data_IF_687025657259
#
_entry.id   IF_687025657259
#
_cell.length_a   1.000
_cell.length_b   1.000
_cell.length_c   1.000
_cell.angle_alpha   90.00
_cell.angle_beta   90.00
_cell.angle_gamma   90.00
#
_symmetry.space_group_name_H-M   'P 1'
#
loop_
_entity.id
_entity.type
_entity.pdbx_description
1 polymer ?
#
# COMPACT_ATOMS: atom_id res chain seq x y z
N UNK A 1 -10.94 24.25 -36.93
CA UNK A 1 -10.94 22.49 -36.62
C UNK A 1 -10.11 21.78 -35.98
N UNK A 2 -10.10 22.12 -34.38
CA UNK A 2 -8.63 22.29 -33.61
C UNK A 2 -9.06 22.01 -32.22
N UNK A 3 -10.10 22.08 -31.96
CA UNK A 3 -10.20 21.21 -30.34
C UNK A 3 -10.59 20.38 -29.99
N UNK A 4 -11.35 19.90 -31.23
CA UNK A 4 -12.03 18.65 -31.25
C UNK A 4 -10.71 17.06 -31.00
N UNK A 5 -9.74 17.55 -32.34
CA UNK A 5 -8.68 16.54 -32.10
C UNK A 5 -7.93 16.90 -31.11
N UNK A 6 -7.05 17.81 -30.25
CA UNK A 6 -6.54 17.90 -28.73
C UNK A 6 -7.44 17.00 -27.58
N UNK A 7 -9.02 17.10 -27.54
CA UNK A 7 -9.23 16.46 -26.84
C UNK A 7 -9.17 14.92 -26.97
N UNK A 8 -9.41 14.42 -28.49
CA UNK A 8 -8.94 13.44 -28.92
C UNK A 8 -7.50 12.14 -28.22
N UNK A 9 -7.08 13.16 -28.76
CA UNK A 9 -5.38 12.70 -27.94
C UNK A 9 -4.84 12.73 -26.77
N UNK A 10 -5.68 13.82 -26.11
CA UNK A 10 -5.57 13.92 -24.63
C UNK A 10 -6.60 12.60 -23.58
N UNK A 11 -7.30 12.28 -24.37
CA UNK A 11 -7.92 11.32 -23.89
C UNK A 11 -7.38 9.80 -24.00
N UNK A 12 -6.97 9.63 -25.30
CA UNK A 12 -6.12 8.90 -25.45
C UNK A 12 -4.70 7.97 -24.92
N UNK A 13 -4.30 9.60 -24.98
CA UNK A 13 -3.12 9.68 -23.63
C UNK A 13 -3.25 9.39 -22.01
N UNK A 14 -4.43 9.80 -21.61
CA UNK A 14 -4.92 9.24 -20.53
C UNK A 14 -5.44 7.93 -20.21
N UNK A 15 -5.79 7.25 -21.21
CA UNK A 15 -6.12 5.77 -21.49
C UNK A 15 -4.73 4.75 -21.74
N UNK A 16 -3.84 5.48 -22.34
CA UNK A 16 -2.54 4.83 -22.54
C UNK A 16 -1.55 4.57 -20.53
N UNK A 17 -1.73 6.18 -20.31
CA UNK A 17 -1.53 6.15 -19.01
C UNK A 17 -1.95 4.86 -18.44
N UNK A 18 -3.25 4.72 -17.93
CA UNK A 18 -4.30 4.10 -17.39
C UNK A 18 -3.60 2.74 -17.67
N UNK A 19 -3.16 1.95 -19.15
CA UNK A 19 -2.57 0.99 -19.60
C UNK A 19 -1.48 0.63 -19.08
N UNK A 20 -0.67 1.16 -18.90
CA UNK A 20 0.95 1.27 -18.28
C UNK A 20 0.83 1.12 -16.80
N UNK A 21 0.09 1.74 -15.77
CA UNK A 21 -0.44 1.36 -14.82
C UNK A 21 -0.78 0.16 -14.57
N UNK A 22 -1.74 -0.33 -14.81
CA UNK A 22 -2.33 -1.77 -14.95
C UNK A 22 -1.06 -2.78 -15.37
N UNK A 23 -0.58 -2.59 -16.51
CA UNK A 23 0.72 -3.75 -16.96
C UNK A 23 1.64 -3.65 -16.07
N UNK A 24 1.77 -2.41 -14.99
CA UNK A 24 2.69 -1.86 -13.94
C UNK A 24 2.09 -3.25 -12.77
N UNK A 25 1.24 -2.89 -12.92
CA UNK A 25 0.15 -3.88 -11.45
C UNK A 25 0.14 -5.53 -11.95
N UNK A 26 -0.02 -5.61 -12.83
CA UNK A 26 0.07 -7.10 -13.59
C UNK A 26 0.97 -7.64 -13.11
N UNK A 27 2.30 -7.49 -13.15
CA UNK A 27 3.73 -7.27 -13.55
C UNK A 27 4.14 -7.74 -12.11
N UNK A 28 3.81 -6.63 -11.05
CA UNK A 28 4.00 -6.38 -9.35
C UNK A 28 3.25 -8.22 -9.58
N UNK A 29 1.90 -8.64 -9.43
CA UNK A 29 0.89 -9.33 -9.02
C UNK A 29 1.80 -10.72 -9.46
N UNK A 30 1.94 -10.77 -10.30
CA UNK A 30 3.22 -11.53 -11.34
C UNK A 30 4.20 -12.02 -10.04
N UNK A 31 4.86 -11.43 -9.35
CA UNK A 31 5.49 -11.55 -8.93
C UNK A 31 5.14 -11.93 -6.89
N UNK A 32 4.25 -12.05 -6.78
CA UNK A 32 3.22 -12.60 -5.66
C UNK A 32 2.74 -14.02 -6.13
N UNK A 33 3.10 -14.73 -7.14
CA UNK A 33 2.62 -16.01 -7.33
C UNK A 33 2.58 -17.15 -6.61
N UNK A 34 3.79 -16.58 -5.89
CA UNK A 34 4.42 -17.82 -4.68
C UNK A 34 3.65 -17.50 -3.49
N UNK A 35 2.97 -16.06 -2.87
CA UNK A 35 2.47 -16.11 -1.66
C UNK A 35 0.95 -16.29 -2.04
N UNK A 36 0.77 -15.65 -3.21
CA UNK A 36 -1.26 -16.49 -3.77
C UNK A 36 -1.25 -17.45 -3.73
N UNK A 37 -0.75 -18.22 -4.09
CA UNK A 37 -0.35 -20.16 -4.67
C UNK A 37 -0.91 -20.58 -3.17
N UNK A 38 0.59 -20.07 -1.84
CA UNK A 38 0.11 -20.73 -0.89
C UNK A 38 -0.97 -20.32 -0.04
N UNK A 39 -1.69 -19.22 -0.03
CA UNK A 39 -2.76 -18.42 0.63
C UNK A 39 -4.16 -19.54 -0.10
N UNK A 40 -4.45 -20.28 -1.28
CA UNK A 40 -5.07 -20.56 -1.65
C UNK A 40 -4.91 -22.19 -1.96
N UNK A 41 -4.04 -22.89 -1.64
CA UNK A 41 -3.36 -24.29 -1.53
C UNK A 41 -3.52 -24.93 -0.02
N UNK A 42 -3.51 -23.61 0.97
CA UNK A 42 -2.82 -23.70 2.50
C UNK A 42 -4.10 -23.51 3.51
N UNK A 43 -4.76 -22.42 2.74
CA UNK A 43 -5.33 -21.81 3.38
C UNK A 43 -4.52 -20.46 4.80
N UNK A 44 -3.21 -20.30 3.79
CA UNK A 44 -2.31 -19.39 4.62
C UNK A 44 -2.29 -17.61 4.23
N UNK A 45 -2.67 -17.10 5.33
CA UNK A 45 -2.92 -15.27 5.19
C UNK A 45 -2.19 -15.11 5.52
N UNK A 46 -0.26 -15.08 4.40
CA UNK A 46 0.23 -14.16 4.69
C UNK A 46 0.57 -13.80 3.31
N UNK A 47 -0.16 -12.97 2.38
CA UNK A 47 -0.03 -12.19 1.46
C UNK A 47 1.19 -10.44 2.17
N UNK A 48 2.13 -10.42 1.44
CA UNK A 48 2.33 -9.12 2.19
C UNK A 48 2.17 -7.39 1.68
N UNK A 49 2.28 -6.76 2.42
CA UNK A 49 2.04 -5.88 1.82
C UNK A 49 2.25 -5.10 0.72
N UNK A 50 2.98 -5.26 0.01
CA UNK A 50 3.83 -5.21 -1.29
C UNK A 50 2.38 -5.85 -2.33
N UNK A 51 2.43 -7.04 -2.54
CA UNK A 51 1.46 -7.73 -2.63
C UNK A 51 -0.05 -7.14 -2.86
N UNK A 52 -0.42 -7.36 -1.75
CA UNK A 52 -1.86 -6.52 -1.30
C UNK A 52 -2.15 -5.23 -2.25
N UNK A 53 -0.94 -4.32 -1.99
CA UNK A 53 -0.81 -2.95 -2.65
C UNK A 53 -1.34 -3.17 -4.08
N UNK A 54 -0.40 -3.90 -4.59
CA UNK A 54 -0.91 -4.30 -6.08
C UNK A 54 -2.49 -5.27 -6.78
N UNK A 55 -2.67 -5.95 -5.60
CA UNK A 55 -3.72 -6.66 -5.69
C UNK A 55 -5.36 -5.49 -5.46
N UNK A 56 -4.84 -5.22 -4.60
CA UNK A 56 -6.18 -3.38 -4.81
C UNK A 56 -5.99 -2.88 -5.30
N UNK A 57 -5.23 -2.43 -6.24
CA UNK A 57 -4.97 -1.54 -7.37
C UNK A 57 -5.52 -2.69 -8.64
N UNK A 58 -5.09 -3.47 -8.58
CA UNK A 58 -5.45 -4.14 -10.26
C UNK A 58 -6.54 -4.49 -10.22
N UNK A 59 -7.57 -5.01 -9.46
CA UNK A 59 -8.70 -5.51 -9.04
C UNK A 59 -10.10 -4.20 -8.77
N UNK A 60 -9.12 -2.91 -8.63
CA UNK A 60 -10.63 -1.62 -8.76
C UNK A 60 -9.89 -0.93 -10.02
N UNK A 61 -9.06 -0.55 -10.71
CA UNK A 61 -8.36 0.28 -11.09
C UNK A 61 -8.37 -0.21 -12.60
N UNK A 62 -8.41 -1.65 -12.62
CA UNK A 62 -7.68 -2.31 -13.96
C UNK A 62 -8.48 -3.39 -14.62
N UNK A 63 -9.01 -3.79 -15.64
CA UNK A 63 -9.55 -4.58 -16.37
C UNK A 63 -9.96 -5.81 -16.14
N UNK A 64 -10.92 -6.70 -15.34
CA UNK A 64 -10.95 -7.96 -15.11
C UNK A 64 -9.98 -9.25 -16.35
N UNK A 65 -9.88 -8.72 -17.68
CA UNK A 65 -9.35 -9.34 -18.15
C UNK A 65 -7.94 -9.35 -18.16
N UNK A 66 -7.43 -8.79 -17.78
CA UNK A 66 -6.07 -8.47 -17.29
C UNK A 66 -5.71 -9.86 -16.28
N UNK A 67 -6.33 -9.61 -15.20
CA UNK A 67 -6.49 -10.92 -14.24
C UNK A 67 -6.19 -12.23 -15.04
N UNK A 68 -7.31 -12.49 -15.80
CA UNK A 68 -7.37 -13.84 -16.26
C UNK A 68 -6.31 -14.14 -17.43
N UNK A 69 -5.01 -13.32 -17.68
CA UNK A 69 -4.08 -13.58 -18.45
C UNK A 69 -2.52 -14.33 -16.97
N UNK A 70 -2.96 -14.04 -15.91
CA UNK A 70 -2.31 -14.78 -15.01
C UNK A 70 -2.92 -16.13 -14.37
N UNK A 71 -4.21 -16.53 -15.11
CA UNK A 71 -4.66 -17.57 -14.50
C UNK A 71 -5.48 -17.19 -13.38
N UNK A 72 -5.65 -16.04 -12.98
CA UNK A 72 -6.72 -15.59 -11.85
C UNK A 72 -8.71 -15.87 -12.64
N UNK A 73 -9.19 -15.98 -11.93
CA UNK A 73 -10.64 -15.67 -12.45
C UNK A 73 -11.12 -14.55 -11.60
N UNK A 74 -12.31 -14.05 -11.76
CA UNK A 74 -13.20 -13.03 -11.03
C UNK A 74 -13.17 -13.34 -10.04
N UNK A 75 -13.95 -14.17 -9.25
CA UNK A 75 -14.15 -14.92 -8.28
C UNK A 75 -12.61 -14.66 -7.75
N UNK A 76 -11.50 -15.55 -7.55
CA UNK A 76 -10.21 -15.34 -6.85
C UNK A 76 -9.87 -13.80 -6.67
N UNK A 77 -9.96 -13.50 -8.12
CA UNK A 77 -9.44 -11.82 -7.64
C UNK A 77 -10.14 -10.93 -6.61
N UNK A 78 -11.67 -11.52 -6.21
CA UNK A 78 -12.45 -10.71 -5.24
C UNK A 78 -12.15 -11.19 -4.14
N UNK A 79 -12.12 -12.56 -3.81
CA UNK A 79 -11.64 -12.93 -2.98
C UNK A 79 -10.40 -12.52 -2.17
N UNK A 80 -9.01 -12.35 -2.85
CA UNK A 80 -7.59 -11.82 -2.41
C UNK A 80 -8.03 -10.23 -2.07
N UNK A 81 -8.67 -9.64 -3.32
CA UNK A 81 -8.62 -8.07 -2.75
C UNK A 81 -9.46 -8.10 -1.33
N UNK A 82 -10.55 -8.68 -0.66
CA UNK A 82 -11.29 -8.95 0.26
C UNK A 82 -10.24 -9.07 1.38
N UNK A 83 -9.45 -9.88 0.99
CA UNK A 83 -8.20 -10.42 1.97
C UNK A 83 -7.60 -9.18 2.70
N UNK A 84 -6.98 -8.72 1.15
CA UNK A 84 -6.19 -7.42 1.26
C UNK A 84 -6.70 -6.20 1.92
N UNK A 85 -8.11 -5.60 1.84
CA UNK A 85 -8.86 -4.54 2.22
C UNK A 85 -9.37 -4.81 3.44
N UNK A 86 -9.13 -6.19 4.68
CA UNK A 86 -9.05 -6.27 5.61
C UNK A 86 -7.55 -6.20 6.29
N UNK A 87 -6.86 -6.62 5.56
CA UNK A 87 -5.40 -5.90 6.21
C UNK A 87 -5.00 -4.73 6.31
N UNK A 88 -5.20 -3.30 5.57
CA UNK A 88 -4.88 -2.35 5.22
C UNK A 88 -6.11 -1.52 6.83
N UNK A 89 -7.38 -1.93 7.52
CA UNK A 89 -7.51 -1.91 8.17
C UNK A 89 -7.05 -1.74 9.58
N UNK A 90 -6.49 -2.74 9.36
CA UNK A 90 -5.89 -3.73 10.86
C UNK A 90 -4.85 -2.91 11.39
N UNK A 91 -3.75 -2.37 10.06
CA UNK A 91 -2.59 -1.34 10.69
C UNK A 91 -2.68 -0.40 11.59
N UNK A 92 -2.27 0.02 12.41
CA UNK A 92 -2.15 0.61 13.43
C UNK A 92 -1.49 2.25 12.87
N UNK A 93 -2.51 2.75 13.33
CA UNK A 93 -1.62 4.50 12.59
C UNK A 93 -0.62 4.45 13.55
N UNK A 94 0.28 5.16 12.55
CA UNK A 94 1.85 5.46 13.15
C UNK A 94 1.49 6.41 14.18
N UNK A 95 2.99 6.19 14.98
CA UNK A 95 2.77 6.86 16.33
C UNK A 95 2.66 8.48 16.10
N UNK A 96 1.96 8.84 16.78
CA UNK A 96 2.01 10.42 16.67
C UNK A 96 3.25 10.93 17.30
N UNK A 97 4.24 11.53 16.32
CA UNK A 97 4.99 12.31 16.88
C UNK A 97 4.83 12.97 17.92
N UNK A 98 5.33 13.02 19.33
CA UNK A 98 5.45 13.84 20.43
C UNK A 98 5.67 15.25 19.75
N UNK A 99 4.28 16.52 20.02
CA UNK A 99 4.67 17.73 19.77
C UNK A 99 5.59 18.20 20.94
N UNK A 100 6.28 18.88 20.24
CA UNK A 100 7.50 19.75 21.34
C UNK A 100 6.50 20.29 22.27
N UNK A 101 6.73 19.69 23.91
CA UNK A 101 6.43 20.99 25.19
C UNK A 101 7.71 21.73 25.33
N UNK A 102 6.64 22.81 25.21
CA UNK A 102 7.69 23.87 25.88
C UNK A 102 8.29 23.24 27.42
N UNK A 103 10.09 23.36 27.05
CA UNK A 103 10.37 22.65 28.74
C UNK A 103 9.89 23.76 29.94
N UNK A 104 9.84 22.93 31.01
CA UNK A 104 10.31 23.44 32.27
C UNK A 104 11.18 24.55 32.51
N UNK A 105 10.76 25.61 32.95
CA UNK A 105 11.27 26.65 33.40
C UNK A 105 11.00 26.42 35.30
N UNK A 106 11.28 25.84 35.80
CA UNK A 106 11.91 26.27 37.71
C UNK A 106 12.20 25.34 38.31
N UNK A 107 13.38 25.83 38.49
CA UNK A 107 14.05 25.38 40.27
C UNK A 107 14.17 23.73 40.93
N UNK A 108 15.59 23.60 40.86
CA UNK A 108 16.17 22.86 42.23
C UNK A 108 17.13 23.17 42.55
N UNK A 109 17.41 24.22 43.41
CA UNK A 109 18.22 24.71 44.57
C UNK A 109 18.28 23.63 45.59
N UNK A 110 18.55 22.38 45.71
CA UNK A 110 19.22 22.21 47.09
C UNK A 110 19.91 20.49 47.43
N UNK A 111 20.98 20.45 46.77
CA UNK A 111 21.70 19.42 47.06
C UNK A 111 23.11 19.77 47.49
N UNK A 112 22.66 20.97 48.87
CA UNK A 112 24.29 20.93 49.90
C UNK A 112 24.75 19.65 50.30
N UNK A 113 25.90 19.21 49.83
CA UNK A 113 27.25 19.11 51.16
C UNK A 113 28.27 18.43 50.10
N UNK A 114 29.20 19.11 50.99
CA UNK A 114 30.63 19.20 50.42
C UNK A 114 31.56 17.59 51.41
N UNK A 115 31.96 16.73 50.13
CA UNK A 115 33.04 15.55 50.98
C UNK A 115 34.31 15.82 50.37
N UNK A 116 34.85 16.52 50.96
CA UNK A 116 36.75 16.27 51.12
C UNK A 116 37.21 14.48 50.52
N UNK A 117 37.81 15.05 49.35
CA UNK A 117 39.14 14.36 49.68
C UNK A 117 40.23 14.47 48.86
N UNK A 118 41.66 14.79 49.45
CA UNK A 118 42.63 14.70 49.26
C UNK A 118 43.02 16.30 47.56
#
# INVERSE_FOLDING_TARGET
>A
MEKSDINNLTSRLETSGGLVECWTALLELKSCSDEIVLFFLNGQTDIGGDCCRAIVFITRSCWPAMLTSLGFTAEEGDVLRGYCDAIETHTPPPPLSPSPTPFAAVADDLAKLPSLLD
#
